data_IF_770289092520
#
_entry.id   IF_770289092520
#
_cell.length_a   1.000
_cell.length_b   1.000
_cell.length_c   1.000
_cell.angle_alpha   90.00
_cell.angle_beta   90.00
_cell.angle_gamma   90.00
#
_symmetry.space_group_name_H-M   'P 1'
#
loop_
_entity.id
_entity.type
_entity.pdbx_description
1 polymer ?
#
# COMPACT_ATOMS: atom_id res chain seq x y z
N UNK A 1 17.58 29.36 -5.40
CA UNK A 1 16.21 28.61 -4.86
C UNK A 1 16.40 27.15 -5.13
N UNK A 2 17.20 26.82 -3.73
CA UNK A 2 16.86 25.00 -3.56
C UNK A 2 15.35 24.38 -3.54
N UNK A 3 15.37 24.23 -4.57
CA UNK A 3 13.65 23.05 -4.31
C UNK A 3 14.26 22.26 -3.61
N UNK A 4 13.60 22.51 -2.04
CA UNK A 4 13.91 21.36 -0.93
C UNK A 4 12.69 20.84 -1.34
N UNK A 5 12.63 19.52 -2.26
CA UNK A 5 11.91 18.35 -1.98
C UNK A 5 12.05 17.61 -0.94
N UNK A 6 11.32 18.36 0.45
CA UNK A 6 11.40 17.54 1.31
C UNK A 6 10.79 16.51 1.06
N UNK A 7 11.93 15.39 1.59
CA UNK A 7 11.86 13.88 1.61
C UNK A 7 10.79 13.28 2.71
N UNK A 8 9.68 13.92 2.30
CA UNK A 8 8.54 13.14 2.70
C UNK A 8 8.60 11.35 3.01
N UNK A 9 8.90 11.69 4.33
CA UNK A 9 9.14 10.06 4.83
C UNK A 9 7.72 9.25 3.78
N UNK A 10 8.20 8.80 2.81
CA UNK A 10 7.41 7.99 1.35
C UNK A 10 7.20 6.52 2.94
N UNK A 11 6.08 6.50 3.38
CA UNK A 11 5.61 5.33 4.26
C UNK A 11 6.66 4.39 3.72
N UNK A 12 7.31 3.98 4.10
CA UNK A 12 8.82 2.66 3.90
C UNK A 12 7.84 1.83 4.07
N UNK A 13 8.19 0.84 3.05
CA UNK A 13 7.49 -0.73 2.66
C UNK A 13 7.46 -1.79 4.36
N UNK A 14 8.67 -1.61 4.85
CA UNK A 14 8.27 -1.71 6.35
C UNK A 14 7.31 -1.14 7.06
N UNK A 15 6.81 0.05 7.53
CA UNK A 15 5.76 0.40 7.79
C UNK A 15 3.99 -0.83 7.70
N UNK A 16 3.84 -1.02 6.18
CA UNK A 16 2.68 -1.53 5.62
C UNK A 16 3.18 -3.05 6.43
N UNK A 17 4.37 -3.70 6.72
CA UNK A 17 4.96 -4.76 7.11
C UNK A 17 4.40 -5.14 9.25
N UNK A 18 4.73 -4.18 8.99
CA UNK A 18 3.95 -3.82 10.65
C UNK A 18 3.26 -3.69 10.78
N UNK A 19 2.38 -2.46 10.24
CA UNK A 19 0.56 -2.58 10.11
C UNK A 19 0.09 -4.25 9.85
N UNK A 20 0.38 -4.89 8.78
CA UNK A 20 0.34 -6.34 8.88
C UNK A 20 0.33 -7.06 9.76
N UNK A 21 0.92 -6.99 10.47
CA UNK A 21 1.96 -7.66 11.94
C UNK A 21 1.03 -7.25 12.83
N UNK A 22 0.16 -5.97 13.23
CA UNK A 22 -0.60 -6.05 14.43
C UNK A 22 -2.10 -5.80 13.90
N UNK A 23 -2.19 -6.03 12.75
CA UNK A 23 -3.34 -6.19 12.48
C UNK A 23 -4.03 -4.96 12.13
N UNK A 24 -3.33 -3.97 11.98
CA UNK A 24 -3.87 -2.44 12.03
C UNK A 24 -4.69 -2.22 10.50
N UNK A 25 -5.42 -3.18 10.19
CA UNK A 25 -6.57 -2.43 9.16
C UNK A 25 -6.80 -1.17 8.57
N UNK A 26 -7.03 -0.07 9.19
CA UNK A 26 -7.01 1.09 8.89
C UNK A 26 -6.03 1.92 8.87
N UNK A 27 -4.13 1.89 9.30
CA UNK A 27 -3.02 1.91 8.91
C UNK A 27 -2.70 1.33 8.04
N UNK A 28 -3.13 -0.15 7.32
CA UNK A 28 -2.70 -0.92 6.07
C UNK A 28 -3.59 0.19 5.25
N UNK A 29 -4.57 0.13 5.43
CA UNK A 29 -5.86 0.98 4.28
C UNK A 29 -4.95 2.51 3.71
N UNK A 30 -4.38 3.39 5.35
CA UNK A 30 -4.11 4.57 4.83
C UNK A 30 -2.11 4.42 3.86
N UNK A 31 -1.92 3.03 4.16
CA UNK A 31 -0.66 3.16 3.91
C UNK A 31 -0.54 2.41 2.24
N UNK A 32 -1.56 1.86 1.61
CA UNK A 32 -1.72 1.60 0.52
C UNK A 32 -2.47 2.53 -0.66
N UNK A 33 -3.54 3.15 0.24
CA UNK A 33 -3.60 4.54 -0.37
C UNK A 33 -2.83 5.28 -0.94
N UNK A 34 -1.49 5.79 0.14
CA UNK A 34 -0.19 6.38 -0.65
C UNK A 34 0.62 5.71 -1.21
N UNK A 35 0.58 4.59 -1.45
CA UNK A 35 1.33 3.59 -2.18
C UNK A 35 0.71 3.91 -3.43
N UNK A 36 -0.63 3.67 -3.46
CA UNK A 36 -1.67 4.13 -4.68
C UNK A 36 -1.40 5.30 -5.53
N UNK A 37 -1.16 6.11 -4.52
CA UNK A 37 -1.08 7.61 -5.08
C UNK A 37 0.27 8.02 -5.38
N UNK A 38 1.33 7.27 -5.26
CA UNK A 38 2.99 7.35 -6.08
C UNK A 38 2.72 6.47 -7.01
N UNK A 39 2.24 5.46 -7.19
CA UNK A 39 2.44 4.27 -8.41
C UNK A 39 1.64 5.10 -9.69
N UNK A 40 0.30 5.69 -9.23
CA UNK A 40 0.07 6.19 -10.37
C UNK A 40 0.51 7.11 -10.86
N UNK A 41 1.51 8.14 -10.62
CA UNK A 41 2.29 9.45 -11.10
C UNK A 41 3.58 8.42 -11.70
N UNK A 42 3.92 7.49 -11.59
CA UNK A 42 5.25 6.83 -11.98
C UNK A 42 4.75 5.61 -12.75
N UNK A 43 3.90 5.62 -13.84
CA UNK A 43 3.02 4.82 -14.59
C UNK A 43 3.09 3.13 -14.08
N UNK A 44 3.48 2.67 -12.67
CA UNK A 44 2.74 1.39 -12.34
C UNK A 44 1.62 1.19 -12.06
N UNK A 45 1.00 0.73 -13.43
CA UNK A 45 -0.56 0.45 -13.72
C UNK A 45 -1.02 -0.59 -12.63
N UNK A 46 0.00 -1.45 -12.99
CA UNK A 46 -0.49 -3.14 -12.19
C UNK A 46 -0.61 -2.64 -10.92
N UNK A 47 0.68 -2.27 -10.34
CA UNK A 47 0.68 -1.64 -8.65
C UNK A 47 -0.37 -0.77 -8.22
N UNK A 48 -0.65 0.40 -8.51
CA UNK A 48 -1.80 0.94 -8.73
C UNK A 48 -3.11 0.30 -8.29
N UNK A 49 -3.34 -0.89 -9.39
CA UNK A 49 -4.25 -1.71 -9.59
C UNK A 49 -4.43 -2.25 -8.50
N UNK A 50 -3.32 -3.32 -7.85
CA UNK A 50 -3.87 -4.39 -7.18
C UNK A 50 -3.62 -3.31 -5.29
N UNK A 51 -3.05 -2.10 -5.59
CA UNK A 51 -3.17 -1.19 -3.97
C UNK A 51 -4.77 -0.73 -3.89
N UNK A 52 -5.17 -0.09 -5.02
CA UNK A 52 -7.16 0.08 -5.37
C UNK A 52 -7.81 -1.59 -4.92
N UNK A 53 -7.20 -2.52 -5.48
CA UNK A 53 -8.04 -3.56 -5.09
C UNK A 53 -7.89 -4.08 -3.36
N UNK A 54 -6.84 -3.44 -2.96
CA UNK A 54 -6.83 -4.03 -1.26
C UNK A 54 -7.43 -2.80 -0.52
N UNK A 55 -7.08 -1.30 -1.07
CA UNK A 55 -7.81 -0.80 -0.45
C UNK A 55 -9.39 -0.73 -0.39
N UNK A 56 -9.80 -1.12 -1.80
CA UNK A 56 -11.48 -1.19 -1.69
C UNK A 56 -11.68 -2.67 -0.39
N UNK A 57 -11.00 -3.91 -0.52
CA UNK A 57 -11.24 -4.94 0.43
C UNK A 57 -11.06 -4.43 1.71
N UNK A 58 -9.61 -3.81 2.38
CA UNK A 58 -9.86 -3.10 3.43
C UNK A 58 -10.90 -1.91 4.31
N UNK A 59 -11.43 -1.11 3.12
CA UNK A 59 -12.62 -0.04 2.88
C UNK A 59 -13.86 -0.55 3.87
N UNK A 60 -14.34 -2.01 3.44
CA UNK A 60 -15.57 -2.52 3.10
C UNK A 60 -15.66 -3.01 4.40
N UNK A 61 -14.49 -3.01 5.09
CA UNK A 61 -14.98 -3.94 7.16
C UNK A 61 -15.63 -4.98 7.25
N UNK A 62 -16.09 -5.63 6.50
CA UNK A 62 -17.54 -6.63 7.16
C UNK A 62 -17.08 -8.06 6.84
N UNK A 63 -16.32 -8.12 6.22
CA UNK A 63 -15.94 -9.54 5.69
C UNK A 63 -14.44 -9.55 5.13
N UNK A 64 -12.96 -8.84 5.91
CA UNK A 64 -11.83 -8.11 5.19
C UNK A 64 -11.20 -10.19 5.00
N UNK A 65 -11.45 -10.75 4.14
CA UNK A 65 -10.53 -11.70 3.15
C UNK A 65 -8.93 -11.43 3.37
N UNK A 66 -8.59 -11.64 4.76
CA UNK A 66 -6.73 -11.40 5.15
C UNK A 66 -6.19 -12.23 4.06
N UNK A 67 -6.61 -13.72 3.62
CA UNK A 67 -6.08 -14.26 2.52
C UNK A 67 -5.89 -13.58 1.51
N UNK A 68 -6.82 -12.97 1.05
CA UNK A 68 -6.90 -12.25 -0.24
C UNK A 68 -6.13 -11.19 -0.16
N UNK A 69 -6.02 -10.04 0.78
CA UNK A 69 -5.76 -8.98 1.43
C UNK A 69 -3.56 -9.21 1.35
N UNK A 70 -3.65 -10.52 2.17
CA UNK A 70 -1.88 -11.15 2.06
C UNK A 70 -1.64 -11.52 0.59
N UNK A 71 -2.37 -11.87 -0.07
CA UNK A 71 -2.26 -12.21 -1.26
C UNK A 71 -2.02 -10.85 -2.37
N UNK A 72 -2.45 -10.14 -2.32
CA UNK A 72 -2.63 -8.54 -2.88
C UNK A 72 -0.75 -8.22 -2.55
N UNK A 73 -0.98 -7.92 -1.22
CA UNK A 73 0.41 -7.46 -0.30
C UNK A 73 0.86 -8.25 -1.44
N UNK A 74 1.56 -9.49 -1.06
CA UNK A 74 2.68 -10.61 -1.70
C UNK A 74 3.07 -9.72 -3.16
N UNK A 75 2.03 -9.28 -3.90
CA UNK A 75 2.16 -8.60 -5.36
C UNK A 75 2.90 -7.90 -5.62
N UNK A 76 2.28 -7.18 -4.44
CA UNK A 76 2.72 -5.78 -4.35
C UNK A 76 4.48 -5.39 -3.95
N UNK A 77 4.85 -6.33 -2.83
CA UNK A 77 6.29 -6.49 -2.47
C UNK A 77 6.90 -7.19 -3.90
N UNK A 78 6.51 -7.93 -4.54
CA UNK A 78 7.18 -8.48 -5.53
C UNK A 78 7.47 -7.62 -7.20
N UNK A 79 6.15 -6.62 -7.32
CA UNK A 79 6.15 -5.62 -8.25
C UNK A 79 7.11 -4.68 -7.64
N UNK A 80 7.40 -4.70 -6.63
CA UNK A 80 8.49 -3.54 -5.97
C UNK A 80 9.78 -4.01 -5.94
N UNK A 81 9.79 -4.94 -6.39
CA UNK A 81 11.34 -5.97 -6.13
C UNK A 81 11.97 -5.56 -4.94
N UNK A 82 11.38 -5.95 -4.02
CA UNK A 82 12.09 -6.82 -2.61
C UNK A 82 12.49 -8.02 -2.49
#
# INVERSE_FOLDING_TARGET
MMLGFAHSPQPTNTDLKAAWDNKDIPEIHSLLHKLSGSSGGYGFNDLYTLCQQAITLTAKNTDIKLEQLEAFLQKIYVELQL
#
